data_IF_331034849963
#
_entry.id   IF_331034849963
#
_cell.length_a   1.000
_cell.length_b   1.000
_cell.length_c   1.000
_cell.angle_alpha   90.00
_cell.angle_beta   90.00
_cell.angle_gamma   90.00
#
_symmetry.space_group_name_H-M   'P 1'
#
loop_
_entity.id
_entity.type
_entity.pdbx_description
1 polymer ?
#
# COMPACT_ATOMS: atom_id res chain seq x y z
N UNK A 1 1.47 39.05 19.17
CA UNK A 1 1.32 38.44 17.64
C UNK A 1 2.43 37.38 17.77
N UNK A 2 1.49 35.87 17.75
CA UNK A 2 2.85 35.39 18.23
C UNK A 2 3.73 34.80 16.29
N UNK A 3 5.16 35.01 16.65
CA UNK A 3 5.63 34.78 15.69
C UNK A 3 5.99 33.82 15.42
N UNK A 4 5.13 33.27 14.01
CA UNK A 4 5.22 32.00 13.68
C UNK A 4 6.50 31.79 13.15
N UNK A 5 7.58 32.66 12.51
CA UNK A 5 8.67 31.57 12.19
C UNK A 5 8.06 32.03 10.61
N UNK A 6 9.42 31.92 9.44
CA UNK A 6 9.49 31.24 8.17
C UNK A 6 10.05 29.94 8.02
N UNK A 7 9.23 29.34 7.94
CA UNK A 7 9.56 27.88 7.88
C UNK A 7 11.26 27.79 7.07
N UNK A 8 11.89 26.95 7.89
CA UNK A 8 13.09 26.81 7.26
C UNK A 8 13.39 26.36 5.58
N UNK A 9 13.78 26.88 4.46
CA UNK A 9 14.36 26.49 3.23
C UNK A 9 14.58 24.73 3.30
N UNK A 10 14.03 24.31 2.68
CA UNK A 10 14.20 22.81 2.30
C UNK A 10 15.79 21.97 2.17
N UNK A 11 15.90 21.43 3.49
CA UNK A 11 17.29 20.79 2.98
C UNK A 11 18.09 20.70 1.87
N UNK A 12 19.09 20.55 1.58
CA UNK A 12 19.67 20.18 0.27
C UNK A 12 19.89 19.29 -0.24
N UNK A 13 19.48 18.55 -1.48
CA UNK A 13 19.35 17.39 -1.95
C UNK A 13 20.67 16.74 -1.67
N UNK A 14 20.73 15.79 -1.07
CA UNK A 14 22.24 15.04 -0.98
C UNK A 14 22.52 14.78 -2.20
N UNK A 15 21.31 13.85 -2.72
CA UNK A 15 22.14 13.53 -4.20
C UNK A 15 20.83 13.73 -5.22
N UNK A 16 21.34 13.67 -6.90
CA UNK A 16 20.22 13.56 -7.75
C UNK A 16 19.18 12.18 -7.13
N UNK A 17 18.01 12.52 -7.59
CA UNK A 17 17.06 11.48 -7.40
C UNK A 17 17.59 9.93 -8.13
N UNK A 18 17.47 8.85 -8.29
CA UNK A 18 17.84 7.67 -9.38
C UNK A 18 16.14 7.61 -10.08
N UNK A 19 16.67 7.86 -11.16
CA UNK A 19 15.67 7.72 -12.69
C UNK A 19 15.09 6.50 -12.07
N UNK A 20 13.93 6.07 -12.14
CA UNK A 20 13.03 5.13 -12.26
C UNK A 20 11.99 4.87 -13.37
N UNK A 21 11.50 3.63 -13.05
CA UNK A 21 10.13 3.60 -13.64
C UNK A 21 8.90 4.56 -13.00
N UNK A 22 8.12 5.47 -13.46
CA UNK A 22 7.03 6.06 -12.99
C UNK A 22 5.67 4.89 -12.42
N UNK A 23 5.26 4.87 -11.82
CA UNK A 23 3.73 3.90 -10.74
C UNK A 23 3.13 4.88 -11.01
N UNK A 24 1.84 4.34 -10.71
CA UNK A 24 0.79 4.99 -10.06
C UNK A 24 0.11 3.77 -8.86
N UNK A 25 -0.10 4.82 -7.57
CA UNK A 25 -0.98 3.66 -6.56
C UNK A 25 -1.99 4.24 -6.11
N UNK A 26 -2.63 3.76 -6.90
CA UNK A 26 -4.40 4.84 -7.17
C UNK A 26 -4.29 6.03 -8.13
N UNK A 27 -4.28 7.20 -7.13
CA UNK A 27 -3.91 8.16 -7.35
C UNK A 27 -2.96 9.19 -6.96
N UNK A 28 -1.83 8.24 -6.76
CA UNK A 28 -0.68 8.33 -6.01
C UNK A 28 0.55 8.18 -6.62
N UNK A 29 1.43 8.96 -7.55
CA UNK A 29 2.48 8.86 -7.84
C UNK A 29 3.57 8.53 -7.12
N UNK A 30 4.32 7.17 -7.92
CA UNK A 30 5.55 6.77 -7.00
C UNK A 30 6.73 6.16 -8.02
N UNK A 31 8.09 7.10 -8.05
CA UNK A 31 9.03 7.29 -9.02
C UNK A 31 9.21 8.75 -9.28
N UNK A 32 10.57 8.19 -9.85
CA UNK A 32 10.96 9.50 -11.01
C UNK A 32 10.58 11.09 -10.80
N UNK A 33 8.95 11.30 -11.33
CA UNK A 33 8.71 12.57 -11.42
C UNK A 33 7.76 13.08 -10.84
N UNK A 34 7.57 11.71 -9.34
CA UNK A 34 6.57 12.16 -8.73
C UNK A 34 7.71 12.40 -7.13
N UNK A 35 6.86 12.81 -6.27
CA UNK A 35 7.88 13.48 -4.66
C UNK A 35 7.74 12.00 -4.05
N UNK A 36 9.26 11.77 -3.41
CA UNK A 36 8.99 10.77 -2.41
C UNK A 36 7.34 10.31 -2.10
N UNK A 37 6.83 9.50 -1.84
CA UNK A 37 5.41 9.14 -1.16
C UNK A 37 5.82 9.05 0.50
N UNK A 38 4.87 9.54 1.12
CA UNK A 38 5.17 9.11 2.38
C UNK A 38 4.03 7.62 2.39
N UNK A 39 3.99 7.01 3.06
CA UNK A 39 3.19 5.44 3.44
C UNK A 39 3.32 5.56 4.83
N UNK A 40 2.52 4.78 5.41
CA UNK A 40 1.95 3.74 6.91
C UNK A 40 1.39 2.76 6.53
N UNK A 41 1.05 1.97 7.89
CA UNK A 41 0.80 0.52 7.88
C UNK A 41 -0.56 0.73 9.46
N UNK A 42 -1.45 0.53 9.06
CA UNK A 42 -2.36 0.15 10.14
C UNK A 42 -1.71 -0.97 11.23
N UNK A 43 -2.10 -0.59 12.41
CA UNK A 43 -1.97 -1.62 13.46
C UNK A 43 -3.37 -2.07 13.73
N UNK A 44 -4.40 -1.87 13.56
CA UNK A 44 -6.04 -2.35 14.16
C UNK A 44 -5.93 -3.73 13.12
N UNK A 45 -6.97 -4.55 13.83
CA UNK A 45 -7.33 -5.84 12.97
C UNK A 45 -8.00 -5.27 11.92
N UNK A 46 -7.76 -5.74 10.63
CA UNK A 46 -8.44 -5.52 9.50
C UNK A 46 -9.81 -5.41 9.57
N UNK A 47 -10.26 -6.69 9.35
CA UNK A 47 -11.74 -7.27 9.92
C UNK A 47 -11.94 -6.68 10.71
N UNK A 48 -11.55 -5.57 11.34
CA UNK A 48 -12.69 -4.32 12.26
C UNK A 48 -12.43 -2.93 11.45
N UNK A 49 -13.56 -3.15 10.42
CA UNK A 49 -13.69 -1.90 9.38
C UNK A 49 -13.83 -0.38 10.03
N UNK A 50 -13.99 -0.52 10.73
CA UNK A 50 -14.61 0.55 11.55
C UNK A 50 -13.06 1.49 12.36
N UNK A 51 -12.99 0.50 12.99
CA UNK A 51 -11.34 0.86 13.59
C UNK A 51 -9.76 1.18 12.49
N UNK A 52 -10.02 0.27 11.69
CA UNK A 52 -9.10 0.46 10.54
C UNK A 52 -9.67 1.95 9.84
N UNK A 53 -10.69 2.07 9.34
CA UNK A 53 -10.59 3.25 8.81
C UNK A 53 -10.75 4.88 9.54
N UNK A 54 -11.03 4.73 10.99
CA UNK A 54 -10.42 5.46 11.90
C UNK A 54 -9.23 5.74 11.85
N UNK A 55 -8.45 4.45 11.97
CA UNK A 55 -6.87 4.93 12.10
C UNK A 55 -6.24 5.59 10.61
N UNK A 56 -6.94 5.04 9.42
CA UNK A 56 -7.05 5.52 8.19
C UNK A 56 -7.01 6.90 8.05
N UNK A 57 -7.82 7.65 8.59
CA UNK A 57 -7.90 9.37 8.87
C UNK A 57 -6.98 9.93 9.56
N UNK A 58 -7.10 8.93 11.00
CA UNK A 58 -5.69 9.47 12.11
C UNK A 58 -4.66 9.84 10.79
N UNK A 59 -4.23 8.41 9.85
CA UNK A 59 -2.64 8.86 9.44
C UNK A 59 -2.66 9.74 8.19
N UNK A 60 -3.51 9.82 7.82
CA UNK A 60 -3.97 10.95 6.23
C UNK A 60 -3.88 12.27 7.13
N UNK A 61 -4.31 12.97 8.15
CA UNK A 61 -4.47 13.93 9.01
C UNK A 61 -2.73 14.00 9.28
N UNK A 62 -1.91 13.29 9.34
CA UNK A 62 -0.41 13.56 9.81
C UNK A 62 0.21 13.59 8.54
N UNK A 63 -0.71 13.01 6.63
CA UNK A 63 -0.01 13.26 5.77
C UNK A 63 0.63 12.08 5.08
N UNK A 64 0.23 10.97 6.26
CA UNK A 64 -0.15 9.85 5.06
C UNK A 64 -0.32 9.65 3.88
N UNK A 65 -0.17 9.45 2.71
CA UNK A 65 -0.09 9.27 1.28
C UNK A 65 -0.72 8.20 0.99
N UNK A 66 0.07 7.40 1.18
CA UNK A 66 -0.69 5.68 1.29
C UNK A 66 -0.71 4.72 2.29
N UNK A 67 -1.42 3.92 2.86
CA UNK A 67 -2.15 3.18 3.92
C UNK A 67 -1.77 1.75 2.93
N UNK A 68 -1.09 0.66 4.65
CA UNK A 68 -1.51 -0.28 4.12
C UNK A 68 -1.89 -1.37 5.51
N UNK A 69 -2.89 -2.08 4.96
CA UNK A 69 -3.42 -2.88 6.27
C UNK A 69 -2.96 -4.58 5.96
N UNK A 70 -2.78 -5.29 7.12
CA UNK A 70 -2.42 -6.60 7.15
C UNK A 70 -3.87 -7.45 6.55
N UNK A 71 -3.26 -8.74 5.76
CA UNK A 71 -4.81 -9.12 5.37
C UNK A 71 -4.06 -11.39 5.58
N UNK A 72 -4.18 -11.44 6.85
CA UNK A 72 -3.75 -12.99 7.43
C UNK A 72 -4.64 -13.61 7.60
N UNK A 73 -5.72 -13.20 7.50
CA UNK A 73 -7.37 -13.99 7.56
C UNK A 73 -8.44 -13.75 6.62
N UNK A 74 -9.02 -14.49 6.46
CA UNK A 74 -10.47 -14.66 5.47
C UNK A 74 -11.35 -13.22 5.75
N UNK A 75 -11.18 -12.89 7.01
CA UNK A 75 -12.03 -12.37 7.55
C UNK A 75 -11.30 -10.30 7.15
N UNK A 76 -10.15 -10.50 6.98
CA UNK A 76 -9.61 -9.37 6.26
C UNK A 76 -9.65 -9.32 5.18
N UNK A 77 -9.38 -10.17 4.74
CA UNK A 77 -10.08 -10.15 2.95
C UNK A 77 -11.59 -9.39 2.85
N UNK A 78 -12.16 -10.40 3.31
CA UNK A 78 -13.64 -9.85 3.60
C UNK A 78 -13.72 -8.08 3.48
N UNK A 79 -13.04 -7.71 4.70
CA UNK A 79 -13.11 -6.48 4.74
C UNK A 79 -12.54 -5.11 3.59
N UNK A 80 -11.73 -5.79 2.88
CA UNK A 80 -11.36 -4.79 2.39
C UNK A 80 -11.71 -3.82 1.13
N UNK A 81 -12.89 -4.79 0.56
CA UNK A 81 -13.56 -4.37 -0.47
C UNK A 81 -14.46 -2.47 0.50
N UNK A 82 -15.02 -2.93 1.42
CA UNK A 82 -15.38 -1.84 2.48
C UNK A 82 -14.38 -0.52 2.84
N UNK A 83 -13.16 -1.05 2.80
CA UNK A 83 -11.83 -0.09 3.16
C UNK A 83 -11.67 0.32 2.04
N UNK A 84 -11.36 -0.25 0.90
CA UNK A 84 -10.74 0.46 0.03
C UNK A 84 -11.65 1.16 -0.79
N UNK A 85 -13.04 1.36 -0.65
CA UNK A 85 -14.22 2.19 -1.20
C UNK A 85 -14.09 3.41 -0.21
N UNK A 86 -14.03 3.17 1.24
CA UNK A 86 -14.54 4.37 1.98
C UNK A 86 -13.11 5.11 2.30
N UNK A 87 -11.99 4.72 2.28
CA UNK A 87 -10.38 5.28 2.63
C UNK A 87 -10.44 6.74 1.48
N UNK A 88 -9.61 7.50 2.10
CA UNK A 88 -9.64 8.75 1.28
C UNK A 88 -8.27 8.90 0.60
N UNK A 89 -7.43 7.36 1.05
CA UNK A 89 -6.19 7.77 0.58
C UNK A 89 -6.04 5.87 -0.07
N UNK A 90 -5.18 6.01 -0.96
CA UNK A 90 -5.02 4.82 -1.43
C UNK A 90 -4.68 3.15 -0.61
N UNK A 91 -5.61 2.39 -0.17
CA UNK A 91 -5.23 1.03 0.11
C UNK A 91 -4.21 -0.05 0.17
N UNK A 92 -2.82 -0.18 0.21
CA UNK A 92 -2.28 -1.69 0.08
C UNK A 92 -2.80 -2.63 0.82
N UNK A 93 -3.01 -3.81 0.09
CA UNK A 93 -3.45 -5.31 0.52
C UNK A 93 -1.76 -5.75 0.94
N UNK A 94 -0.97 -6.39 2.34
CA UNK A 94 -0.12 -6.69 2.83
C UNK A 94 -0.25 -8.42 2.79
N UNK A 95 0.49 -9.14 2.05
CA UNK A 95 -0.17 -10.53 2.05
C UNK A 95 1.20 -11.20 2.09
N UNK A 96 1.34 -11.89 3.10
CA UNK A 96 2.22 -13.19 3.29
C UNK A 96 2.58 -14.26 3.14
N UNK A 97 1.30 -14.94 3.33
CA UNK A 97 1.18 -16.59 2.71
C UNK A 97 0.14 -16.83 1.79
N UNK A 98 -1.32 -16.82 1.92
CA UNK A 98 -2.25 -17.80 1.02
C UNK A 98 -2.17 -16.77 -0.70
N UNK A 99 -1.94 -16.85 -1.55
CA UNK A 99 -2.15 -16.53 -3.10
C UNK A 99 -3.19 -15.83 -3.02
N UNK A 100 -4.43 -16.48 -2.74
CA UNK A 100 -5.80 -16.26 -3.16
C UNK A 100 -6.48 -14.94 -2.23
N UNK A 101 -5.93 -14.16 -1.66
CA UNK A 101 -5.96 -13.11 -0.62
C UNK A 101 -5.51 -11.88 -1.77
N UNK A 102 -4.63 -12.10 -2.53
CA UNK A 102 -4.05 -11.30 -3.75
C UNK A 102 -5.54 -10.90 -4.70
N UNK A 103 -6.10 -11.82 -5.34
CA UNK A 103 -7.03 -12.07 -6.36
C UNK A 103 -8.30 -11.35 -5.42
N UNK A 104 -8.96 -11.51 -4.14
CA UNK A 104 -9.62 -10.99 -3.39
C UNK A 104 -8.95 -9.22 -3.15
N UNK A 105 -8.06 -8.71 -3.00
CA UNK A 105 -7.38 -7.48 -2.55
C UNK A 105 -7.39 -6.89 -3.97
N UNK A 106 -7.46 -7.44 -5.56
CA UNK A 106 -7.51 -6.78 -6.79
C UNK A 106 -8.59 -6.55 -6.94
N UNK A 107 -10.03 -7.90 -6.46
CA UNK A 107 -11.31 -7.65 -6.71
C UNK A 107 -12.10 -6.82 -5.77
N UNK A 108 -11.26 -6.43 -4.45
CA UNK A 108 -12.18 -5.18 -3.42
C UNK A 108 -11.46 -3.95 -4.05
N UNK A 109 -10.66 -3.51 -5.14
CA UNK A 109 -10.66 -2.77 -5.62
C UNK A 109 -9.04 -1.66 -4.76
N UNK A 110 -8.29 -2.66 -3.99
CA UNK A 110 -7.05 -2.40 -3.44
C UNK A 110 -6.36 -1.76 -4.15
N UNK A 111 -5.19 -0.36 -3.98
CA UNK A 111 -4.59 0.00 -4.89
C UNK A 111 -3.23 -0.28 -5.56
N UNK A 112 -2.80 -1.45 -4.74
CA UNK A 112 -2.07 -2.09 -4.93
C UNK A 112 -1.72 -3.26 -4.03
N UNK A 113 -0.65 -4.05 -4.42
CA UNK A 113 -0.80 -5.65 -3.35
C UNK A 113 0.65 -5.44 -2.95
N UNK A 114 0.96 -5.99 -1.76
CA UNK A 114 2.38 -6.03 -1.21
C UNK A 114 2.40 -7.78 -1.34
N UNK A 115 3.23 -8.51 -1.83
CA UNK A 115 3.70 -9.95 -1.56
C UNK A 115 5.04 -9.95 -1.06
N UNK A 116 5.25 -10.78 -0.19
CA UNK A 116 6.61 -11.42 0.13
C UNK A 116 6.47 -12.74 -0.27
N UNK A 117 7.41 -13.15 -1.42
CA UNK A 117 7.30 -14.71 -2.04
C UNK A 117 8.28 -15.77 -1.29
N UNK A 118 9.13 -14.95 0.20
CA UNK A 118 9.46 -15.86 0.82
C UNK A 118 8.63 -16.87 1.72
N UNK A 119 7.29 -16.17 2.33
CA UNK A 119 6.55 -16.77 2.71
C UNK A 119 5.54 -17.44 2.22
N UNK A 120 5.38 -17.43 1.13
CA UNK A 120 3.99 -18.04 -0.05
C UNK A 120 4.68 -19.28 -0.38
N UNK A 121 4.02 -20.62 0.43
CA UNK A 121 4.04 -21.57 -0.25
C UNK A 121 3.43 -21.48 -1.37
N UNK A 122 3.86 -22.19 -2.46
CA UNK A 122 3.48 -22.56 -4.48
C UNK A 122 3.11 -21.18 -4.70
N UNK A 123 3.57 -19.53 -4.13
CA UNK A 123 3.53 -18.82 -5.39
C UNK A 123 3.93 -19.29 -6.56
N UNK A 124 5.46 -19.56 -6.78
CA UNK A 124 5.60 -19.91 -8.37
C UNK A 124 4.50 -20.07 -9.39
N UNK A 125 3.76 -21.07 -8.64
CA UNK A 125 3.11 -21.79 -10.15
C UNK A 125 1.71 -20.71 -10.13
N UNK A 126 1.79 -19.89 -9.43
CA UNK A 126 0.70 -18.37 -9.51
C UNK A 126 1.54 -17.53 -9.64
N UNK A 127 2.63 -17.02 -9.77
CA UNK A 127 2.76 -16.07 -10.13
C UNK A 127 2.32 -15.06 -11.68
N UNK A 128 2.33 -15.78 -12.43
CA UNK A 128 1.71 -15.56 -13.70
C UNK A 128 0.30 -14.99 -13.75
N UNK A 129 -0.43 -15.93 -13.01
CA UNK A 129 -1.86 -15.63 -13.18
C UNK A 129 -1.90 -14.05 -11.99
N UNK A 130 -1.40 -14.35 -10.84
CA UNK A 130 -1.15 -12.64 -10.16
C UNK A 130 -0.88 -11.49 -10.92
N UNK A 131 0.43 -12.06 -12.20
CA UNK A 131 0.79 -10.74 -12.41
C UNK A 131 -0.33 -10.06 -13.71
N UNK A 132 -1.02 -11.11 -14.41
CA UNK A 132 -1.99 -11.29 -15.70
C UNK A 132 -2.90 -10.28 -14.21
N UNK A 133 -3.83 -10.83 -13.52
CA UNK A 133 -4.62 -9.78 -12.87
C UNK A 133 -4.58 -8.32 -12.43
N UNK A 134 -3.26 -8.45 -11.53
CA UNK A 134 -3.04 -7.28 -11.50
C UNK A 134 -2.82 -6.57 -12.73
N UNK A 135 -2.04 -6.27 -13.92
CA UNK A 135 -1.84 -5.91 -15.07
C UNK A 135 -3.40 -5.80 -15.68
N UNK A 136 -4.45 -6.45 -15.57
CA UNK A 136 -5.36 -6.84 -16.10
C UNK A 136 -6.43 -5.55 -15.38
N UNK A 137 -6.01 -5.70 -13.89
CA UNK A 137 -6.72 -4.39 -12.86
C UNK A 137 -6.13 -2.97 -13.15
N UNK A 138 -4.85 -3.11 -13.56
CA UNK A 138 -4.20 -1.99 -13.86
C UNK A 138 -3.39 -1.46 -12.90
N UNK A 139 -3.03 -2.41 -11.43
CA UNK A 139 -2.67 -1.91 -9.54
C UNK A 139 -1.03 -2.60 -10.02
N UNK A 140 -0.52 -1.76 -9.45
CA UNK A 140 1.00 -2.15 -9.29
C UNK A 140 1.46 -3.82 -8.05
N UNK A 141 2.24 -4.58 -8.00
CA UNK A 141 2.75 -5.07 -6.97
C UNK A 141 3.82 -4.69 -6.30
N UNK A 142 4.05 -4.71 -4.90
CA UNK A 142 5.40 -4.44 -4.41
C UNK A 142 6.12 -5.81 -4.11
N UNK A 143 6.89 -5.97 -4.42
CA UNK A 143 7.78 -7.54 -3.89
C UNK A 143 8.07 -7.25 -2.87
N UNK A 144 8.07 -7.71 -1.92
CA UNK A 144 9.02 -6.90 -0.13
C UNK A 144 9.56 -8.23 0.40
N UNK A 145 10.89 -8.23 0.05
CA UNK A 145 11.61 -9.31 0.77
C UNK A 145 12.61 -8.73 2.03
N UNK A 146 12.49 -9.43 2.81
CA UNK A 146 13.37 -8.61 4.28
C UNK A 146 14.36 -10.04 4.39
N UNK A 147 15.63 -9.80 5.62
CA UNK A 147 16.27 -10.64 5.67
C UNK A 147 16.07 -11.80 7.15
N UNK A 148 14.34 -11.40 7.61
CA UNK A 148 13.94 -12.26 8.27
C UNK A 148 12.62 -13.49 7.82
N UNK A 149 12.78 -13.44 6.51
CA UNK A 149 11.95 -14.27 5.67
C UNK A 149 12.38 -14.74 4.54
#
# INVERSE_FOLDING_TARGET
MVDLGIPSAPPPTLAPRRKTKQLMVGKVGVGSDSQVSVQSMCTTLTADVNATLQQIAELTASGCQIVRVAVPSQDDADALAQIAKKSQIPVIADIHFQPKYIFAAIDAGCAAVRVNPGNIKQFDDKVKEVAKAAGDAGIPIRIGVNAGS
#
